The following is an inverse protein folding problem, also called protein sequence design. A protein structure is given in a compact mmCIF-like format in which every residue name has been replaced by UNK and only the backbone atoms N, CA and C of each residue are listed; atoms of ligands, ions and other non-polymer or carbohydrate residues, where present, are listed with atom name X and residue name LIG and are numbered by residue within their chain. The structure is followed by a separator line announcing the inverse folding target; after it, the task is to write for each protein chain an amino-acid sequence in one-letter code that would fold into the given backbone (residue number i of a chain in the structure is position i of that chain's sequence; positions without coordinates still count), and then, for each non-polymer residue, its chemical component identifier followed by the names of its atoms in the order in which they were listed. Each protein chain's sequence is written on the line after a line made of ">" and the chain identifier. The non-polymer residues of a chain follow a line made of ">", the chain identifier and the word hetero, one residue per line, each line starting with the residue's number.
data_IF_291941109492
#
_entry.id   IF_291941109492
#
_cell.length_a   1.000
_cell.length_b   1.000
_cell.length_c   1.000
_cell.angle_alpha   90.00
_cell.angle_beta   90.00
_cell.angle_gamma   90.00
#
_symmetry.space_group_name_H-M   'P 1'
#
loop_
_entity.id
_entity.type
_entity.pdbx_description
1 polymer ?
#
# COMPACT_ATOMS: atom_id res chain seq x y z
N UNK A 1 -14.08 -1.69 -8.76
CA UNK A 1 -12.21 -1.54 -9.20
C UNK A 1 -12.63 0.24 -9.84
N UNK A 2 -11.71 1.15 -10.04
CA UNK A 2 -11.64 2.23 -10.22
C UNK A 2 -11.82 1.86 -11.63
N UNK A 3 -12.35 3.02 -12.70
CA UNK A 3 -12.32 2.45 -14.30
C UNK A 3 -10.99 2.13 -14.89
N UNK A 4 -10.10 2.63 -14.35
CA UNK A 4 -8.24 2.40 -14.84
C UNK A 4 -7.42 3.06 -13.97
N UNK A 5 -6.56 2.07 -13.85
CA UNK A 5 -5.04 2.66 -13.09
C UNK A 5 -4.62 3.94 -13.49
N UNK A 6 -4.77 4.80 -12.55
CA UNK A 6 -3.79 6.15 -12.77
C UNK A 6 -2.53 5.98 -12.60
N UNK A 7 -1.93 6.55 -13.67
CA UNK A 7 0.08 6.63 -14.07
C UNK A 7 0.10 8.12 -14.42
N UNK A 8 0.91 8.61 -13.69
CA UNK A 8 0.96 9.76 -13.57
C UNK A 8 1.91 10.53 -14.92
N UNK A 9 1.28 11.45 -15.74
CA UNK A 9 1.43 11.95 -17.19
C UNK A 9 1.26 11.13 -18.31
N UNK A 10 0.77 9.56 -17.97
CA UNK A 10 -0.02 8.31 -19.08
C UNK A 10 -1.38 8.88 -19.73
N UNK A 11 -2.05 9.09 -18.27
CA UNK A 11 -3.61 9.52 -18.25
C UNK A 11 -4.10 10.22 -16.99
N UNK A 12 -5.65 10.37 -17.39
CA UNK A 12 -5.95 11.69 -16.25
C UNK A 12 -6.10 10.94 -15.07
N UNK A 13 -6.60 11.79 -13.86
CA UNK A 13 -6.17 11.25 -12.47
C UNK A 13 -7.85 11.07 -12.55
N UNK A 14 -8.29 10.04 -11.47
CA UNK A 14 -9.64 10.18 -11.35
C UNK A 14 -10.52 11.39 -10.29
N UNK A 15 -11.46 12.41 -10.59
CA UNK A 15 -12.24 13.03 -9.84
C UNK A 15 -11.80 13.23 -8.29
N UNK A 16 -10.88 14.39 -7.81
CA UNK A 16 -10.46 14.24 -6.38
C UNK A 16 -11.22 13.93 -5.11
N UNK A 17 -12.93 13.61 -5.38
CA UNK A 17 -13.97 12.90 -4.40
C UNK A 17 -14.02 11.59 -4.62
N UNK A 18 -13.25 10.37 -5.73
CA UNK A 18 -13.77 9.46 -6.54
C UNK A 18 -13.58 8.48 -5.33
N UNK A 19 -13.11 8.39 -4.46
CA UNK A 19 -12.39 7.58 -2.91
C UNK A 19 -13.25 8.10 -2.01
N UNK A 20 -14.16 9.10 -1.59
CA UNK A 20 -14.83 9.72 -0.40
C UNK A 20 -15.53 8.56 0.09
N UNK A 21 -16.30 8.07 -0.48
CA UNK A 21 -17.77 6.75 0.46
C UNK A 21 -16.26 5.89 0.64
N UNK A 22 -15.27 5.47 -0.28
CA UNK A 22 -14.62 4.24 0.51
C UNK A 22 -13.62 4.59 1.54
N UNK A 23 -12.83 5.92 1.56
CA UNK A 23 -12.66 6.46 2.80
C UNK A 23 -13.24 6.58 4.02
N UNK A 24 -14.41 7.70 3.58
CA UNK A 24 -15.37 7.52 4.74
C UNK A 24 -15.57 5.85 5.63
N UNK A 25 -14.84 5.10 4.71
CA UNK A 25 -15.53 4.03 5.98
C UNK A 25 -13.92 3.88 6.96
N UNK A 26 -13.72 4.72 7.30
CA UNK A 26 -12.57 4.92 8.20
C UNK A 26 -12.74 5.55 9.36
N UNK A 27 -12.79 5.28 10.48
CA UNK A 27 -13.13 6.88 11.73
C UNK A 27 -12.37 6.31 12.88
N UNK A 28 -11.78 7.96 13.26
CA UNK A 28 -11.22 7.97 14.21
C UNK A 28 -11.63 7.52 15.55
N UNK A 29 -10.09 6.55 16.28
CA UNK A 29 -9.96 6.02 17.06
C UNK A 29 -10.42 4.16 16.99
N UNK A 30 -11.03 3.85 15.91
CA UNK A 30 -11.43 2.35 15.28
C UNK A 30 -9.78 1.47 15.84
N UNK A 31 -10.61 0.26 16.72
CA UNK A 31 -9.50 -1.13 16.57
C UNK A 31 -8.65 -1.10 15.53
N UNK A 32 -7.40 -1.69 15.34
CA UNK A 32 -7.49 -2.69 14.68
C UNK A 32 -8.06 -3.92 13.93
N UNK A 33 -8.76 -4.42 14.50
CA UNK A 33 -9.36 -5.12 13.89
C UNK A 33 -10.88 -4.41 12.86
N UNK A 34 -11.06 -3.53 13.43
CA UNK A 34 -11.99 -2.70 12.68
C UNK A 34 -11.73 -1.98 11.66
N UNK A 35 -10.33 -1.51 11.61
CA UNK A 35 -9.61 -0.67 10.93
C UNK A 35 -9.17 -1.94 9.75
N UNK A 36 -8.54 -3.34 10.09
CA UNK A 36 -8.81 -4.64 8.94
C UNK A 36 -10.29 -4.72 8.45
N UNK A 37 -11.32 -4.20 8.72
CA UNK A 37 -12.61 -4.54 8.10
C UNK A 37 -13.09 -3.17 7.07
N UNK A 38 -12.55 -2.53 7.19
CA UNK A 38 -12.89 -1.40 6.40
C UNK A 38 -12.94 -1.35 5.36
N UNK A 39 -13.76 -1.01 4.49
CA UNK A 39 -14.15 -1.05 2.97
C UNK A 39 -12.11 -0.45 2.26
N UNK A 40 -11.67 1.04 3.09
CA UNK A 40 -10.37 1.62 2.38
C UNK A 40 -9.35 0.66 2.33
N UNK A 41 -9.42 -0.34 3.33
CA UNK A 41 -8.24 -1.33 4.09
C UNK A 41 -8.79 -2.43 2.57
N UNK A 42 -9.69 -2.98 2.88
CA UNK A 42 -10.09 -3.98 1.41
C UNK A 42 -9.99 -3.62 0.59
N UNK A 43 -10.43 -3.12 -0.23
CA UNK A 43 -10.13 -1.89 -1.45
C UNK A 43 -8.86 -1.60 -1.67
N UNK A 44 -7.80 -1.68 -0.91
CA UNK A 44 -6.30 -0.91 -0.92
C UNK A 44 -5.69 -2.37 -1.24
N UNK A 45 -6.08 -3.31 -0.62
CA UNK A 45 -5.55 -4.75 -1.10
C UNK A 45 -5.56 -5.14 -2.58
N UNK A 46 -7.44 -5.35 -2.73
CA UNK A 46 -7.22 -5.61 -3.89
C UNK A 46 -6.89 -4.66 -5.02
N UNK A 47 -6.69 -3.26 -5.08
CA UNK A 47 -5.78 -2.73 -5.89
C UNK A 47 -4.54 -3.03 -5.79
N UNK A 48 -4.05 -2.97 -4.67
CA UNK A 48 -2.99 -3.91 -5.17
C UNK A 48 -2.42 -5.06 -5.84
N UNK A 49 -3.13 -6.33 -5.73
CA UNK A 49 -2.94 -6.62 -6.55
C UNK A 49 -3.60 -7.11 -7.98
N UNK A 50 -4.75 -6.18 -7.96
CA UNK A 50 -4.67 -5.79 -9.31
C UNK A 50 -3.78 -4.94 -10.08
N UNK A 51 -3.03 -4.47 -9.08
CA UNK A 51 -2.06 -3.22 -10.36
C UNK A 51 -2.32 -1.78 -10.26
N UNK A 52 -3.67 -1.41 -9.12
CA UNK A 52 -3.88 -0.33 -9.32
C UNK A 52 -3.45 0.25 -8.24
N UNK A 53 -2.14 0.72 -8.39
CA UNK A 53 -1.28 1.12 -7.50
C UNK A 53 -1.23 2.32 -6.69
N UNK A 54 -1.93 3.30 -7.74
CA UNK A 54 -1.72 4.67 -7.23
C UNK A 54 -2.96 4.98 -6.18
N UNK A 55 -4.24 4.22 -6.25
CA UNK A 55 -5.59 4.13 -6.20
C UNK A 55 -5.43 3.36 -4.41
N UNK A 56 -4.46 1.95 -4.43
CA UNK A 56 -3.75 1.58 -3.52
C UNK A 56 -3.49 2.67 -2.64
N UNK A 57 -2.59 3.18 -2.72
CA UNK A 57 -1.87 4.45 -1.57
C UNK A 57 -2.96 5.10 -1.35
N UNK A 58 -3.85 6.02 -2.61
CA UNK A 58 -5.00 7.15 -1.89
C UNK A 58 -6.17 6.43 -0.87
N UNK A 59 -6.36 5.17 -1.05
CA UNK A 59 -7.22 4.58 -0.37
C UNK A 59 -6.67 4.22 1.46
N UNK A 60 -5.72 3.86 1.23
CA UNK A 60 -4.56 3.29 1.82
C UNK A 60 -3.97 4.08 3.39
N UNK A 61 -4.27 5.41 2.68
CA UNK A 61 -3.87 6.72 3.25
C UNK A 61 -4.48 6.84 4.25
N UNK A 62 -6.42 6.61 4.11
CA UNK A 62 -6.86 6.71 5.06
C UNK A 62 -6.63 5.79 6.42
N UNK A 63 -6.44 4.73 6.20
CA UNK A 63 -5.83 4.27 6.94
C UNK A 63 -4.85 4.42 7.91
N UNK A 64 -3.52 4.65 7.51
CA UNK A 64 -2.72 5.08 7.86
C UNK A 64 -2.27 5.98 8.68
N UNK A 65 -3.31 7.14 8.91
CA UNK A 65 -3.52 8.18 9.42
C UNK A 65 -4.27 7.82 10.66
N UNK A 66 -5.21 6.90 11.07
CA UNK A 66 -5.65 6.14 11.95
C UNK A 66 -4.89 5.54 12.63
N UNK A 67 -3.78 4.60 12.04
CA UNK A 67 -2.68 4.21 13.00
C UNK A 67 -1.75 4.74 13.86
N UNK A 68 -1.50 4.42 14.86
CA UNK A 68 -0.80 5.62 16.05
C UNK A 68 0.82 5.25 15.81
N UNK A 69 1.53 5.94 15.17
CA UNK A 69 3.30 5.97 15.88
C UNK A 69 4.09 5.16 16.12
N UNK A 70 4.68 4.37 16.05
CA UNK A 70 5.63 3.18 16.45
C UNK A 70 4.64 2.20 16.80
N UNK A 71 3.18 1.74 16.35
CA UNK A 71 3.06 0.57 16.11
C UNK A 71 3.05 -0.38 15.33
N UNK A 72 3.32 -1.47 15.19
CA UNK A 72 3.33 -2.83 14.26
C UNK A 72 2.27 -2.43 13.01
N UNK A 73 0.59 -1.36 13.05
CA UNK A 73 -0.34 -1.33 12.22
C UNK A 73 0.25 -0.51 11.77
N UNK A 74 0.85 0.76 11.69
CA UNK A 74 1.61 2.20 11.48
C UNK A 74 2.46 1.36 10.22
N UNK A 75 3.58 0.32 10.53
CA UNK A 75 4.53 -0.27 9.94
C UNK A 75 3.90 -0.81 8.51
N UNK A 76 3.21 -1.79 8.75
CA UNK A 76 2.46 -2.48 8.02
C UNK A 76 1.55 -2.11 7.15
N UNK A 77 0.43 -1.31 7.37
CA UNK A 77 0.10 -0.26 6.39
C UNK A 77 1.07 0.94 5.21
N UNK A 78 2.04 1.21 6.17
CA UNK A 78 3.22 1.93 5.54
C UNK A 78 4.06 1.42 4.66
N UNK A 79 3.99 0.16 4.90
CA UNK A 79 4.74 -0.61 3.74
C UNK A 79 4.18 -1.20 2.73
N UNK A 80 3.09 -1.43 2.91
CA UNK A 80 2.15 -1.28 1.81
C UNK A 80 1.34 -0.22 1.27
N UNK A 81 1.83 0.65 1.39
CA UNK A 81 1.42 2.22 0.80
C UNK A 81 2.60 2.40 -0.16
N UNK A 82 3.63 2.00 0.44
CA UNK A 82 5.17 2.13 -0.52
C UNK A 82 5.32 0.96 -1.08
N UNK A 83 4.95 0.11 -0.86
CA UNK A 83 5.12 -1.32 -2.04
C UNK A 83 4.50 -0.88 -3.16
N UNK A 84 3.25 -0.28 -3.16
CA UNK A 84 2.09 0.29 -4.50
C UNK A 84 2.33 1.14 -4.95
N UNK A 85 3.58 2.36 -4.33
CA UNK A 85 4.25 3.08 -4.72
C UNK A 85 5.39 2.44 -5.47
N UNK A 86 6.01 1.61 -5.08
CA UNK A 86 7.09 0.86 -5.52
C UNK A 86 6.80 0.35 -7.17
N UNK A 87 5.88 -0.29 -7.29
CA UNK A 87 5.39 -0.88 -7.91
C UNK A 87 4.71 0.07 -8.92
N UNK A 88 4.06 0.77 -8.18
CA UNK A 88 3.80 2.39 -9.86
C UNK A 88 5.06 3.23 -9.90
N UNK A 89 6.19 3.32 -9.56
CA UNK A 89 7.25 3.75 -10.10
C UNK A 89 7.89 2.70 -11.48
N UNK A 90 7.55 0.96 -10.81
CA UNK A 90 8.09 0.28 -12.26
C UNK A 90 7.58 0.72 -13.57
N UNK A 91 5.78 0.94 -13.20
CA UNK A 91 5.44 1.28 -14.40
C UNK A 91 5.64 2.74 -15.30
N UNK A 92 6.33 3.33 -14.26
CA UNK A 92 6.50 4.77 -14.94
C UNK A 92 8.12 4.82 -15.36
N UNK A 93 8.51 3.64 -15.49
CA UNK A 93 10.00 3.24 -15.86
C UNK A 93 11.36 4.17 -14.96
N UNK A 94 11.00 3.52 -13.70
CA UNK A 94 11.75 4.73 -12.46
C UNK A 94 12.09 3.80 -11.48
N UNK A 95 13.15 2.99 -12.39
CA UNK A 95 13.61 1.66 -11.50
C UNK A 95 14.77 2.27 -10.40
N UNK A 96 15.20 3.06 -10.25
CA UNK A 96 15.87 3.82 -8.80
C UNK A 96 15.02 4.31 -7.90
N UNK A 97 13.56 4.66 -7.80
CA UNK A 97 12.67 4.95 -7.44
C UNK A 97 12.16 4.30 -7.16
N UNK A 98 11.66 3.14 -7.77
CA UNK A 98 11.10 2.22 -7.24
C UNK A 98 12.23 0.82 -6.16
N UNK A 99 13.79 0.61 -6.21
CA UNK A 99 14.40 0.11 -5.21
C UNK A 99 14.60 0.34 -4.15
N UNK A 100 14.64 1.87 -4.06
CA UNK A 100 14.75 3.26 -2.44
C UNK A 100 13.35 2.79 -2.14
N UNK A 101 12.37 2.97 -2.44
CA UNK A 101 11.02 2.28 -2.02
C UNK A 101 10.95 0.65 -1.33
N UNK A 102 11.52 -0.11 -2.13
CA UNK A 102 11.74 -1.61 -2.10
C UNK A 102 12.55 -1.55 -0.35
N UNK A 103 13.67 -1.21 -0.44
CA UNK A 103 14.73 -1.14 0.86
C UNK A 103 13.90 -0.26 1.94
N UNK A 104 13.14 0.93 1.76
CA UNK A 104 12.25 1.45 2.80
C UNK A 104 10.80 0.16 3.55
N UNK A 105 10.54 -0.20 2.63
CA UNK A 105 9.70 -1.53 2.87
C UNK A 105 10.21 -2.27 3.61
N UNK A 106 11.33 -3.03 3.20
CA UNK A 106 12.23 -4.00 4.22
C UNK A 106 12.51 -3.37 5.52
N UNK A 107 13.02 -1.78 5.36
CA UNK A 107 12.97 -1.34 6.90
C UNK A 107 11.85 -1.62 7.84
N UNK A 108 10.46 -1.59 7.32
CA UNK A 108 9.24 -1.63 7.73
C UNK A 108 9.40 -3.10 8.39
N UNK A 109 9.37 -3.95 7.44
CA UNK A 109 9.01 -5.42 7.87
C UNK A 109 9.98 -5.68 9.19
N UNK A 110 10.87 -5.60 8.88
CA UNK A 110 12.33 -5.30 9.28
C UNK A 110 11.67 -5.16 10.95
N UNK A 111 11.08 -4.22 11.18
CA UNK A 111 10.65 -3.64 12.82
C UNK A 111 9.36 -4.67 12.93
N UNK A 112 8.16 -5.36 11.88
CA UNK A 112 7.41 -6.57 12.40
C UNK A 112 8.22 -7.64 12.50
N UNK A 113 9.18 -8.33 12.70
CA UNK A 113 10.25 -9.59 13.06
C UNK A 113 9.50 -10.29 14.01
N UNK A 114 9.06 -11.49 14.06
CA UNK A 114 8.24 -11.99 15.09
C UNK A 114 6.66 -11.85 15.05
N UNK A 115 5.97 -11.34 14.07
CA UNK A 115 4.78 -10.90 14.39
C UNK A 115 4.40 -11.87 13.46
N UNK A 116 3.09 -12.70 13.51
CA UNK A 116 2.33 -13.41 12.80
C UNK A 116 1.23 -12.67 11.70
N UNK A 117 0.67 -12.20 12.20
CA UNK A 117 -0.31 -11.27 11.01
C UNK A 117 -0.84 -9.91 11.74
N UNK A 118 -0.77 -8.42 11.35
CA UNK A 118 -0.91 -7.58 11.52
C UNK A 118 -2.17 -6.67 10.44
N UNK A 119 -3.32 -6.44 11.18
CA UNK A 119 -4.26 -6.31 10.15
C UNK A 119 -4.51 -7.33 9.12
N UNK A 120 -4.71 -8.54 9.48
CA UNK A 120 -4.57 -9.82 8.59
C UNK A 120 -3.65 -9.90 7.73
N UNK A 121 -2.19 -8.85 7.79
CA UNK A 121 -0.88 -9.12 6.82
C UNK A 121 -0.30 -9.89 7.45
N UNK A 122 0.21 -10.59 6.98
CA UNK A 122 1.72 -11.15 7.19
C UNK A 122 2.81 -10.15 6.72
N UNK A 123 4.27 -10.17 7.86
CA UNK A 123 5.02 -9.42 7.08
C UNK A 123 5.88 -10.60 5.79
N UNK A 124 5.97 -11.28 6.18
CA UNK A 124 6.41 -12.36 5.03
C UNK A 124 5.69 -12.78 3.86
N UNK A 125 4.25 -12.19 3.82
CA UNK A 125 3.60 -12.26 2.29
C UNK A 125 3.90 -10.67 1.85
N UNK A 126 4.23 -9.47 2.49
CA UNK A 126 4.53 -8.36 1.68
C UNK A 126 6.19 -8.68 1.23
N UNK A 127 7.26 -9.28 2.21
CA UNK A 127 8.50 -9.46 1.34
C UNK A 127 8.66 -10.18 0.40
N UNK A 128 7.90 -11.27 -0.02
CA UNK A 128 7.71 -12.12 -1.39
C UNK A 128 7.55 -11.05 -2.45
N UNK A 129 5.98 -9.84 -2.09
CA UNK A 129 6.32 -8.95 -3.03
C UNK A 129 7.40 -8.18 -3.21
N UNK A 130 7.79 -7.69 -2.67
CA UNK A 130 9.43 -6.74 -2.72
C UNK A 130 9.96 -7.41 -3.10
N UNK A 131 10.21 -8.83 -3.45
CA UNK A 131 11.47 -9.48 -4.04
C UNK A 131 11.17 -9.68 -5.15
N UNK A 132 9.61 -9.96 -5.65
CA UNK A 132 9.60 -10.10 -7.07
C UNK A 132 9.64 -8.61 -7.20
N UNK A 133 9.20 -7.44 -7.10
CA UNK A 133 9.11 -5.96 -7.81
C UNK A 133 11.12 -6.17 -8.33
N UNK A 134 11.81 -6.33 -6.88
CA UNK A 134 13.22 -6.28 -6.92
C UNK A 134 13.75 -6.90 -8.51
N UNK A 135 13.29 -8.19 -8.24
CA UNK A 135 13.64 -9.69 -9.50
C UNK A 135 13.24 -8.40 -10.66
N UNK A 136 12.51 -7.91 -10.65
CA UNK A 136 11.58 -7.29 -12.38
C UNK A 136 12.61 -6.59 -12.49
N UNK A 137 13.22 -5.66 -11.89
CA UNK A 137 14.22 -4.48 -12.20
C UNK A 137 15.61 -4.76 -12.28
N UNK A 138 16.19 -6.32 -12.24
CA UNK A 138 17.48 -6.64 -12.22
C UNK A 138 17.08 -7.17 -13.98
N UNK A 139 15.91 -7.05 -14.57
CA UNK A 139 15.72 -7.62 -16.19
C UNK A 139 15.63 -6.64 -16.74
N UNK A 140 15.60 -5.41 -16.53
CA UNK A 140 15.94 -4.03 -16.91
C UNK A 140 16.98 -3.40 -17.48
#
# INVERSE_FOLDING_TARGET
>A
MPPHAYVPGQNARHPEDWFDEIKSSVETGMSVNALAQTQAFQAGLAYLEAGYFWECHEVLEAVWLQTPEGTSEREVVQALIQLANAQLKVRMHKPKAARRLCKMVEGHLDRLSGEDAILGQRPQNVQVMVDRVMQSLLCE
#
